data_IF_181281177246
#
_entry.id   IF_181281177246
#
_cell.length_a   1.000
_cell.length_b   1.000
_cell.length_c   1.000
_cell.angle_alpha   90.00
_cell.angle_beta   90.00
_cell.angle_gamma   90.00
#
_symmetry.space_group_name_H-M   'P 1'
#
loop_
_entity.id
_entity.type
_entity.pdbx_description
1 polymer ?
2 non-polymer ?
3 non-polymer ?
4 non-polymer ?
5 non-polymer ?
6 non-polymer ?
7 non-polymer ?
8 non-polymer ?
9 non-polymer ?
10 water ?
#
# COMPACT_ATOMS: atom_id res chain seq x y z
N UNK A 1 13.03 7.12 -12.45
CA UNK A 1 12.71 5.67 -12.76
C UNK A 1 11.33 5.62 -13.37
N UNK A 2 11.16 4.66 -14.30
CA UNK A 2 9.89 4.52 -15.01
C UNK A 2 9.62 3.07 -15.32
N UNK A 3 8.46 2.82 -15.89
CA UNK A 3 8.10 1.46 -16.24
C UNK A 3 9.12 0.77 -17.12
N UNK A 4 9.46 -0.46 -16.76
CA UNK A 4 10.42 -1.22 -17.48
C UNK A 4 11.83 -1.22 -16.94
N UNK A 5 12.12 -0.28 -16.01
CA UNK A 5 13.43 -0.17 -15.43
C UNK A 5 13.71 -1.29 -14.42
N UNK A 6 14.99 -1.60 -14.19
CA UNK A 6 15.37 -2.59 -13.24
C UNK A 6 14.98 -2.19 -11.81
N UNK A 7 14.57 -3.22 -11.06
CA UNK A 7 14.35 -3.08 -9.62
C UNK A 7 14.98 -4.34 -8.97
N UNK A 8 15.52 -4.15 -7.77
CA UNK A 8 16.27 -5.19 -7.10
C UNK A 8 15.71 -5.42 -5.73
N UNK A 9 15.37 -6.69 -5.36
CA UNK A 9 14.98 -7.05 -4.04
C UNK A 9 16.19 -7.58 -3.32
N UNK A 10 16.03 -8.16 -2.13
CA UNK A 10 17.14 -8.81 -1.46
C UNK A 10 17.64 -10.03 -2.16
N UNK A 11 16.86 -10.59 -3.11
CA UNK A 11 17.25 -11.80 -3.78
C UNK A 11 17.47 -11.68 -5.26
N UNK A 12 17.03 -10.68 -5.98
CA UNK A 12 17.23 -10.65 -7.41
C UNK A 12 16.62 -9.48 -8.06
N UNK A 13 16.61 -9.49 -9.35
CA UNK A 13 16.18 -8.41 -10.21
C UNK A 13 14.88 -8.72 -10.92
N UNK A 14 13.98 -7.73 -10.95
CA UNK A 14 12.80 -7.76 -11.77
C UNK A 14 12.70 -6.40 -12.48
N UNK A 15 11.50 -6.09 -12.98
CA UNK A 15 11.26 -4.84 -13.65
C UNK A 15 10.07 -4.10 -13.03
N UNK A 16 10.20 -2.77 -12.96
CA UNK A 16 9.09 -1.93 -12.52
C UNK A 16 8.00 -2.01 -13.55
N UNK A 17 6.75 -2.14 -13.10
CA UNK A 17 5.61 -2.18 -14.00
C UNK A 17 5.12 -0.79 -14.37
N UNK A 18 4.34 -0.17 -13.48
CA UNK A 18 3.92 1.19 -13.66
C UNK A 18 4.04 1.93 -12.35
N UNK A 19 4.40 3.20 -12.42
CA UNK A 19 4.26 4.10 -11.29
C UNK A 19 2.80 4.47 -11.08
N UNK A 20 2.32 4.41 -9.84
CA UNK A 20 0.94 4.64 -9.50
C UNK A 20 0.87 5.45 -8.23
N UNK A 21 -0.35 5.92 -7.90
CA UNK A 21 -0.50 6.73 -6.70
C UNK A 21 -1.90 6.65 -6.19
N UNK A 22 -2.05 7.03 -4.91
CA UNK A 22 -3.34 7.41 -4.32
C UNK A 22 -3.11 8.75 -3.65
N UNK A 23 -3.69 9.79 -4.15
CA UNK A 23 -3.32 11.06 -3.71
C UNK A 23 -1.85 11.32 -3.99
N UNK A 24 -1.15 11.94 -3.06
CA UNK A 24 0.28 12.24 -3.17
C UNK A 24 1.08 11.09 -2.54
N UNK A 25 0.51 9.89 -2.36
CA UNK A 25 1.31 8.73 -1.92
C UNK A 25 1.61 7.88 -3.15
N UNK A 26 2.92 7.77 -3.46
CA UNK A 26 3.38 7.09 -4.65
C UNK A 26 3.86 5.68 -4.37
N UNK A 27 3.62 4.83 -5.35
CA UNK A 27 3.93 3.44 -5.34
C UNK A 27 4.38 2.99 -6.74
N UNK A 28 4.85 1.76 -6.86
CA UNK A 28 4.87 1.14 -8.18
C UNK A 28 4.29 -0.25 -8.09
N UNK A 29 3.70 -0.68 -9.22
CA UNK A 29 3.26 -2.04 -9.40
C UNK A 29 4.34 -2.88 -10.05
N UNK A 30 4.39 -4.15 -9.66
CA UNK A 30 5.26 -5.14 -10.32
C UNK A 30 4.54 -6.48 -10.22
N UNK A 31 5.26 -7.57 -10.54
CA UNK A 31 4.66 -8.91 -10.43
C UNK A 31 4.56 -9.32 -8.99
N UNK A 32 3.52 -10.06 -8.65
CA UNK A 32 3.39 -10.66 -7.35
C UNK A 32 4.42 -11.70 -7.02
N UNK A 33 4.85 -12.48 -8.01
CA UNK A 33 5.90 -13.45 -7.74
C UNK A 33 7.21 -12.76 -7.46
N UNK A 34 7.38 -11.52 -7.78
CA UNK A 34 8.57 -10.75 -7.41
C UNK A 34 8.46 -10.14 -6.01
N UNK A 35 7.29 -9.67 -5.62
CA UNK A 35 7.07 -9.11 -4.32
C UNK A 35 6.94 -10.17 -3.24
N UNK A 36 6.58 -11.39 -3.59
CA UNK A 36 6.42 -12.46 -2.61
C UNK A 36 7.76 -12.70 -1.91
N UNK A 37 7.77 -12.56 -0.61
CA UNK A 37 8.99 -12.69 0.17
C UNK A 37 9.95 -11.51 0.19
N UNK A 38 9.68 -10.46 -0.58
CA UNK A 38 10.55 -9.29 -0.63
C UNK A 38 10.16 -8.31 0.41
N UNK A 39 11.13 -7.49 0.80
CA UNK A 39 10.91 -6.33 1.70
C UNK A 39 11.37 -5.10 0.96
N UNK A 40 12.63 -4.69 1.14
CA UNK A 40 13.16 -3.50 0.49
C UNK A 40 13.43 -3.76 -0.98
N UNK A 41 13.26 -2.70 -1.78
CA UNK A 41 13.64 -2.65 -3.18
C UNK A 41 14.62 -1.50 -3.36
N UNK A 42 15.59 -1.76 -4.26
CA UNK A 42 16.60 -0.82 -4.67
C UNK A 42 16.58 -0.64 -6.19
N UNK A 43 17.18 0.50 -6.60
CA UNK A 43 17.27 0.86 -8.03
C UNK A 43 18.51 0.31 -8.72
N UNK A 44 19.48 -0.14 -7.97
CA UNK A 44 20.75 -0.53 -8.51
C UNK A 44 21.19 -1.86 -7.94
N UNK A 45 22.04 -2.57 -8.70
CA UNK A 45 22.55 -3.86 -8.28
C UNK A 45 23.42 -3.77 -7.04
N UNK A 46 24.11 -2.66 -6.88
CA UNK A 46 24.89 -2.46 -5.66
C UNK A 46 23.99 -2.24 -4.42
N UNK A 47 22.67 -2.03 -4.57
CA UNK A 47 21.73 -1.91 -3.46
C UNK A 47 22.14 -0.78 -2.54
N UNK A 48 22.38 0.40 -3.15
CA UNK A 48 22.65 1.59 -2.38
C UNK A 48 21.57 2.65 -2.59
N UNK A 49 20.84 2.60 -3.70
CA UNK A 49 19.76 3.58 -3.94
C UNK A 49 18.46 2.87 -3.57
N UNK A 50 17.90 3.20 -2.44
CA UNK A 50 16.64 2.60 -2.01
C UNK A 50 15.50 3.17 -2.81
N UNK A 51 14.57 2.34 -3.24
CA UNK A 51 13.31 2.76 -3.78
C UNK A 51 12.18 2.81 -2.75
N UNK A 52 12.00 1.67 -2.06
CA UNK A 52 10.92 1.59 -1.11
C UNK A 52 10.74 0.19 -0.58
N UNK A 53 9.54 -0.10 -0.12
CA UNK A 53 9.23 -1.33 0.61
C UNK A 53 8.02 -2.01 0.05
N UNK A 54 8.09 -3.33 -0.09
CA UNK A 54 6.93 -4.10 -0.50
C UNK A 54 5.74 -3.80 0.37
N UNK A 55 4.57 -3.63 -0.23
CA UNK A 55 3.39 -3.26 0.50
C UNK A 55 2.16 -4.11 0.07
N UNK A 56 2.33 -5.07 -0.82
CA UNK A 56 1.31 -5.98 -1.16
C UNK A 56 1.82 -6.96 -2.18
N UNK A 57 1.24 -8.17 -2.16
CA UNK A 57 1.59 -9.22 -3.11
C UNK A 57 0.41 -10.15 -3.27
N UNK A 58 0.04 -10.44 -4.50
CA UNK A 58 -0.98 -11.41 -4.83
C UNK A 58 -0.42 -12.36 -5.87
N UNK A 59 0.04 -13.53 -5.41
CA UNK A 59 0.61 -14.57 -6.27
C UNK A 59 0.63 -15.86 -5.41
N UNK A 60 0.21 -16.99 -5.94
CA UNK A 60 -0.41 -17.23 -7.23
C UNK A 60 -1.87 -16.79 -7.29
N UNK A 61 -2.65 -17.39 -8.16
CA UNK A 61 -4.03 -16.96 -8.51
C UNK A 61 -4.01 -15.73 -9.40
N UNK A 62 -3.48 -14.62 -8.86
CA UNK A 62 -3.12 -13.48 -9.61
C UNK A 62 -1.60 -13.45 -9.75
N UNK A 63 -1.09 -12.40 -10.41
CA UNK A 63 0.35 -12.11 -10.38
C UNK A 63 0.57 -10.59 -10.38
N UNK A 64 0.32 -9.94 -9.23
CA UNK A 64 0.61 -8.53 -9.08
C UNK A 64 1.07 -8.25 -7.67
N UNK A 65 1.78 -7.15 -7.52
CA UNK A 65 2.18 -6.66 -6.21
C UNK A 65 2.48 -5.18 -6.30
N UNK A 66 2.74 -4.59 -5.13
CA UNK A 66 2.88 -3.14 -5.02
C UNK A 66 4.00 -2.81 -4.02
N UNK A 67 4.75 -1.75 -4.34
CA UNK A 67 5.88 -1.27 -3.55
C UNK A 67 5.64 0.20 -3.21
N UNK A 68 5.72 0.54 -1.94
CA UNK A 68 5.58 1.93 -1.50
C UNK A 68 6.90 2.66 -1.57
N UNK A 69 6.98 3.76 -2.30
CA UNK A 69 8.21 4.51 -2.33
C UNK A 69 8.57 5.11 -0.98
N UNK A 70 9.83 5.02 -0.61
CA UNK A 70 10.38 5.71 0.56
C UNK A 70 11.41 6.73 0.16
N UNK A 71 11.83 6.75 -1.06
CA UNK A 71 12.83 7.67 -1.58
C UNK A 71 12.11 8.88 -2.15
N UNK A 72 12.24 10.04 -1.47
CA UNK A 72 11.46 11.19 -1.87
C UNK A 72 12.12 11.92 -3.01
N UNK A 73 13.40 11.74 -3.34
CA UNK A 73 14.04 12.53 -4.37
C UNK A 73 14.08 11.89 -5.76
N UNK A 74 14.02 10.59 -5.84
CA UNK A 74 14.16 9.98 -7.16
C UNK A 74 12.97 10.38 -8.03
N UNK A 75 13.19 10.67 -9.31
CA UNK A 75 12.04 10.93 -10.16
C UNK A 75 11.20 9.67 -10.33
N UNK A 76 9.90 9.84 -10.33
CA UNK A 76 8.95 8.72 -10.47
C UNK A 76 8.09 9.03 -11.66
N UNK A 77 8.61 8.81 -12.84
CA UNK A 77 7.94 9.26 -14.03
C UNK A 77 6.75 8.41 -14.35
N UNK A 78 5.64 9.06 -14.72
CA UNK A 78 4.42 8.33 -15.09
C UNK A 78 4.45 7.91 -16.55
N UNK A 79 5.41 7.08 -16.88
CA UNK A 79 5.77 6.72 -18.24
C UNK A 79 6.30 5.30 -18.23
N UNK A 80 6.48 4.77 -19.45
CA UNK A 80 7.20 3.51 -19.72
C UNK A 80 8.34 3.94 -20.63
N UNK A 81 9.49 4.18 -20.08
CA UNK A 81 10.58 4.79 -20.87
C UNK A 81 10.03 6.12 -21.45
N UNK A 82 10.20 6.28 -22.77
CA UNK A 82 9.70 7.48 -23.46
C UNK A 82 8.21 7.51 -23.73
N UNK A 83 7.46 6.47 -23.47
CA UNK A 83 6.03 6.46 -23.70
C UNK A 83 5.29 7.08 -22.54
N UNK A 84 4.55 8.14 -22.79
CA UNK A 84 3.71 8.73 -21.79
C UNK A 84 2.55 7.75 -21.47
N UNK A 85 2.26 7.55 -20.20
CA UNK A 85 1.14 6.75 -19.73
C UNK A 85 0.15 7.69 -19.05
N UNK A 86 -1.12 7.54 -19.42
CA UNK A 86 -2.18 8.42 -18.86
C UNK A 86 -3.34 7.71 -18.32
N UNK A 87 -3.60 6.45 -18.66
CA UNK A 87 -4.77 5.71 -18.24
C UNK A 87 -4.50 4.24 -18.33
N UNK A 88 -5.43 3.43 -17.87
CA UNK A 88 -5.41 1.98 -18.00
C UNK A 88 -6.51 1.49 -18.90
N UNK A 89 -6.35 0.33 -19.51
CA UNK A 89 -7.37 -0.24 -20.37
C UNK A 89 -7.26 -1.75 -20.35
N UNK A 90 -8.26 -2.41 -20.87
CA UNK A 90 -8.26 -3.85 -20.97
C UNK A 90 -7.82 -4.34 -22.35
N UNK A 91 -7.16 -5.47 -22.37
CA UNK A 91 -6.75 -6.12 -23.60
C UNK A 91 -7.94 -6.70 -24.35
N UNK A 92 -7.79 -6.81 -25.70
CA UNK A 92 -8.71 -7.55 -26.51
C UNK A 92 -7.91 -8.43 -27.44
N UNK A 93 -8.48 -9.53 -27.93
CA UNK A 93 -7.80 -10.42 -28.84
C UNK A 93 -7.48 -9.70 -30.16
N UNK A 94 -6.18 -9.78 -30.57
CA UNK A 94 -5.72 -9.12 -31.78
C UNK A 94 -5.07 -7.78 -31.50
N UNK A 95 -5.18 -7.26 -30.27
CA UNK A 95 -4.66 -5.94 -29.97
C UNK A 95 -3.12 -5.91 -30.04
N UNK A 96 -2.60 -4.87 -30.69
CA UNK A 96 -1.19 -4.61 -30.74
C UNK A 96 -0.78 -4.06 -29.38
N UNK A 97 0.26 -4.65 -28.79
CA UNK A 97 0.75 -4.34 -27.46
C UNK A 97 2.28 -4.34 -27.45
N UNK A 98 2.83 -3.64 -26.48
CA UNK A 98 4.26 -3.50 -26.30
C UNK A 98 4.65 -3.78 -24.86
N UNK A 99 5.73 -4.53 -24.63
CA UNK A 99 6.30 -4.76 -23.33
C UNK A 99 7.65 -4.07 -23.22
N UNK A 100 7.96 -3.59 -22.01
CA UNK A 100 9.33 -3.12 -21.70
C UNK A 100 9.81 -3.86 -20.44
N UNK A 101 11.06 -4.31 -20.46
CA UNK A 101 11.65 -4.91 -19.28
C UNK A 101 13.14 -4.68 -19.19
N UNK A 102 13.72 -4.98 -18.05
CA UNK A 102 15.07 -4.66 -17.78
C UNK A 102 16.10 -5.65 -18.32
N UNK A 103 15.67 -6.81 -18.76
CA UNK A 103 16.60 -7.75 -19.43
C UNK A 103 16.64 -7.44 -20.90
N UNK A 104 15.48 -7.32 -21.56
CA UNK A 104 15.43 -7.33 -23.02
C UNK A 104 14.94 -6.00 -23.60
N UNK A 105 14.62 -5.00 -22.83
CA UNK A 105 14.15 -3.76 -23.43
C UNK A 105 12.73 -3.87 -23.93
N UNK A 106 12.45 -3.19 -25.06
CA UNK A 106 11.13 -2.98 -25.60
C UNK A 106 10.85 -3.92 -26.78
N UNK A 107 9.77 -4.66 -26.69
CA UNK A 107 9.36 -5.61 -27.69
C UNK A 107 7.87 -5.57 -27.86
N UNK A 108 7.40 -5.75 -29.12
CA UNK A 108 6.02 -5.63 -29.45
C UNK A 108 5.41 -6.91 -30.04
N UNK A 109 4.13 -7.03 -30.03
CA UNK A 109 3.44 -8.15 -30.61
C UNK A 109 1.96 -7.96 -30.46
N UNK A 110 1.22 -9.04 -30.36
CA UNK A 110 -0.22 -9.03 -30.30
C UNK A 110 -0.77 -9.94 -29.23
N UNK A 111 -1.96 -9.56 -28.72
CA UNK A 111 -2.74 -10.39 -27.83
C UNK A 111 -3.34 -11.55 -28.61
N UNK A 112 -3.10 -12.78 -28.17
CA UNK A 112 -3.57 -13.97 -28.82
C UNK A 112 -4.71 -14.63 -28.06
N UNK A 113 -4.89 -14.40 -26.76
CA UNK A 113 -6.00 -14.97 -25.98
C UNK A 113 -6.14 -14.15 -24.71
N UNK A 114 -7.35 -14.20 -24.17
CA UNK A 114 -7.67 -13.63 -22.89
C UNK A 114 -8.05 -14.72 -21.91
N UNK A 115 -8.00 -14.40 -20.62
CA UNK A 115 -8.44 -15.32 -19.55
C UNK A 115 -7.68 -16.64 -19.58
N UNK A 116 -6.37 -16.57 -19.87
CA UNK A 116 -5.53 -17.75 -19.90
C UNK A 116 -5.11 -18.16 -18.50
N UNK A 117 -4.98 -19.46 -18.29
CA UNK A 117 -4.44 -20.06 -17.10
C UNK A 117 -3.06 -20.55 -17.33
N UNK A 118 -2.14 -20.28 -16.40
CA UNK A 118 -0.76 -20.72 -16.49
C UNK A 118 -0.43 -21.46 -15.21
N UNK A 119 0.10 -22.67 -15.39
CA UNK A 119 0.53 -23.50 -14.26
C UNK A 119 2.06 -23.48 -14.20
N UNK A 120 2.60 -22.71 -13.26
CA UNK A 120 4.04 -22.62 -13.11
C UNK A 120 4.58 -23.77 -12.32
N UNK A 121 3.78 -24.68 -11.83
CA UNK A 121 4.24 -25.76 -10.99
C UNK A 121 4.25 -25.45 -9.57
N UNK A 122 4.35 -26.44 -8.68
CA UNK A 122 4.43 -26.22 -7.28
C UNK A 122 3.25 -25.58 -6.60
N UNK A 123 2.09 -25.68 -7.24
CA UNK A 123 0.90 -25.03 -6.75
C UNK A 123 0.70 -23.61 -7.27
N UNK A 124 1.64 -23.13 -8.06
CA UNK A 124 1.60 -21.72 -8.52
C UNK A 124 0.85 -21.64 -9.86
N UNK A 125 -0.47 -21.72 -9.74
CA UNK A 125 -1.38 -21.59 -10.90
C UNK A 125 -1.92 -20.16 -10.86
N UNK A 126 -1.88 -19.48 -12.00
CA UNK A 126 -2.44 -18.16 -12.14
C UNK A 126 -3.52 -18.17 -13.22
N UNK A 127 -4.54 -17.36 -13.07
CA UNK A 127 -5.71 -17.33 -13.89
C UNK A 127 -5.94 -15.93 -14.46
N UNK A 128 -6.74 -15.83 -15.50
CA UNK A 128 -7.15 -14.52 -15.96
C UNK A 128 -6.11 -13.78 -16.77
N UNK A 129 -5.16 -14.46 -17.35
CA UNK A 129 -3.99 -13.81 -17.93
C UNK A 129 -4.17 -13.46 -19.38
N UNK A 130 -3.50 -12.43 -19.83
CA UNK A 130 -3.45 -12.05 -21.22
C UNK A 130 -2.33 -12.81 -21.88
N UNK A 131 -2.63 -13.64 -22.89
CA UNK A 131 -1.63 -14.35 -23.66
C UNK A 131 -1.22 -13.53 -24.89
N UNK A 132 0.06 -13.51 -25.19
CA UNK A 132 0.59 -12.78 -26.33
C UNK A 132 1.70 -13.55 -26.97
N UNK A 133 2.07 -13.11 -28.19
CA UNK A 133 3.25 -13.60 -28.88
C UNK A 133 4.45 -12.67 -28.67
N UNK A 134 4.44 -11.85 -27.63
CA UNK A 134 5.58 -11.03 -27.28
C UNK A 134 6.54 -11.94 -26.49
N UNK A 135 7.83 -11.75 -26.74
CA UNK A 135 8.88 -12.47 -26.02
C UNK A 135 9.21 -11.76 -24.71
N UNK A 136 9.86 -12.50 -23.81
CA UNK A 136 10.37 -12.00 -22.54
C UNK A 136 11.45 -12.98 -22.05
N UNK A 137 12.27 -12.50 -21.11
CA UNK A 137 13.31 -13.32 -20.49
C UNK A 137 13.38 -13.06 -18.99
N UNK A 138 14.02 -13.93 -18.22
CA UNK A 138 14.13 -13.70 -16.79
C UNK A 138 14.69 -12.34 -16.46
N UNK A 139 14.07 -11.64 -15.54
CA UNK A 139 14.34 -10.27 -15.17
C UNK A 139 13.36 -9.29 -15.73
N UNK A 140 12.64 -9.68 -16.80
CA UNK A 140 11.58 -8.84 -17.38
C UNK A 140 10.27 -8.91 -16.57
N UNK A 141 10.15 -9.88 -15.66
CA UNK A 141 8.97 -10.03 -14.88
C UNK A 141 8.63 -8.76 -14.19
N UNK A 142 7.31 -8.46 -14.13
CA UNK A 142 6.80 -7.27 -13.53
C UNK A 142 6.71 -6.07 -14.45
N UNK A 143 7.41 -6.11 -15.58
CA UNK A 143 7.43 -4.94 -16.43
C UNK A 143 6.12 -4.72 -17.16
N UNK A 144 5.93 -3.51 -17.67
CA UNK A 144 4.66 -3.13 -18.25
C UNK A 144 4.38 -3.73 -19.62
N UNK A 145 3.11 -4.03 -19.84
CA UNK A 145 2.49 -4.16 -21.16
C UNK A 145 1.60 -2.97 -21.38
N UNK A 146 1.78 -2.27 -22.49
CA UNK A 146 1.07 -1.05 -22.78
C UNK A 146 0.69 -1.01 -24.23
N UNK A 147 -0.20 -0.06 -24.54
CA UNK A 147 -0.50 0.25 -25.96
C UNK A 147 -0.75 1.76 -26.02
N UNK A 148 0.09 2.49 -26.69
CA UNK A 148 -0.01 3.93 -26.63
C UNK A 148 0.06 4.40 -25.17
N UNK A 149 -0.80 5.30 -24.80
CA UNK A 149 -0.85 5.86 -23.46
C UNK A 149 -1.51 5.00 -22.45
N UNK A 150 -1.98 3.82 -22.83
CA UNK A 150 -2.75 2.92 -21.97
C UNK A 150 -1.87 1.86 -21.32
N UNK A 151 -1.92 1.78 -19.99
CA UNK A 151 -1.39 0.67 -19.22
C UNK A 151 -2.31 -0.49 -19.36
N UNK A 152 -1.78 -1.69 -19.70
CA UNK A 152 -2.60 -2.87 -19.95
C UNK A 152 -2.25 -4.04 -19.02
N UNK A 153 -0.97 -4.33 -18.78
CA UNK A 153 -0.61 -5.56 -18.07
C UNK A 153 0.71 -5.47 -17.38
N UNK A 154 1.00 -6.52 -16.60
CA UNK A 154 2.25 -6.72 -15.90
C UNK A 154 2.83 -8.09 -16.29
N UNK A 155 4.12 -8.13 -16.64
CA UNK A 155 4.72 -9.36 -17.15
C UNK A 155 4.74 -10.44 -16.07
N UNK A 156 4.11 -11.59 -16.35
CA UNK A 156 4.10 -12.70 -15.42
C UNK A 156 5.04 -13.80 -15.77
N UNK A 157 5.03 -14.34 -16.98
CA UNK A 157 5.85 -15.46 -17.34
C UNK A 157 5.51 -15.99 -18.68
N UNK A 158 6.14 -17.09 -19.06
CA UNK A 158 5.96 -17.64 -20.34
C UNK A 158 7.06 -18.51 -20.81
N UNK A 159 7.23 -18.66 -22.10
CA UNK A 159 8.17 -19.58 -22.72
C UNK A 159 8.97 -18.85 -23.80
N UNK A 160 10.09 -19.42 -24.19
CA UNK A 160 10.93 -18.87 -25.24
C UNK A 160 11.78 -17.72 -24.75
N UNK A 161 12.23 -16.90 -25.70
CA UNK A 161 13.17 -15.82 -25.43
C UNK A 161 13.12 -14.81 -26.53
N UNK A 162 13.84 -13.71 -26.42
CA UNK A 162 13.79 -12.65 -27.43
C UNK A 162 14.71 -12.87 -28.63
N UNK A 163 15.55 -13.88 -28.58
CA UNK A 163 16.40 -14.21 -29.72
C UNK A 163 15.59 -15.07 -30.70
N UNK A 164 15.05 -16.19 -30.24
CA UNK A 164 14.29 -17.11 -31.09
C UNK A 164 12.80 -16.91 -31.12
N UNK A 165 12.25 -16.18 -30.18
CA UNK A 165 10.83 -15.90 -30.08
C UNK A 165 10.20 -16.58 -28.87
N UNK A 166 9.05 -16.06 -28.47
CA UNK A 166 8.41 -16.64 -27.34
C UNK A 166 6.96 -16.24 -27.20
N UNK A 167 6.39 -16.73 -26.08
CA UNK A 167 4.99 -16.49 -25.69
C UNK A 167 5.00 -16.01 -24.30
N UNK A 168 4.37 -14.86 -24.01
CA UNK A 168 4.38 -14.28 -22.69
C UNK A 168 2.97 -13.97 -22.23
N UNK A 169 2.73 -14.20 -20.97
CA UNK A 169 1.48 -13.99 -20.26
C UNK A 169 1.62 -12.78 -19.34
N UNK A 170 0.54 -12.00 -19.28
CA UNK A 170 0.50 -10.78 -18.51
C UNK A 170 -0.71 -10.72 -17.58
N UNK A 171 -0.48 -10.23 -16.37
CA UNK A 171 -1.57 -9.93 -15.46
C UNK A 171 -2.25 -8.64 -15.87
N UNK A 172 -3.58 -8.64 -16.06
CA UNK A 172 -4.27 -7.37 -16.34
C UNK A 172 -4.02 -6.34 -15.26
N UNK A 173 -3.60 -5.16 -15.67
CA UNK A 173 -3.25 -4.15 -14.70
C UNK A 173 -4.45 -3.57 -14.02
N UNK A 174 -5.62 -3.56 -14.70
CA UNK A 174 -6.82 -3.00 -14.11
C UNK A 174 -7.20 -3.72 -12.81
N UNK A 175 -6.95 -5.02 -12.73
CA UNK A 175 -7.23 -5.77 -11.50
C UNK A 175 -6.43 -5.31 -10.33
N UNK A 176 -5.14 -5.04 -10.58
CA UNK A 176 -4.24 -4.54 -9.54
C UNK A 176 -4.62 -3.16 -9.08
N UNK A 177 -4.96 -2.27 -10.05
CA UNK A 177 -5.36 -0.90 -9.72
C UNK A 177 -6.59 -0.89 -8.85
N UNK A 178 -7.56 -1.75 -9.19
CA UNK A 178 -8.81 -1.84 -8.42
C UNK A 178 -8.56 -2.47 -7.07
N UNK A 179 -7.73 -3.52 -6.99
CA UNK A 179 -7.49 -4.20 -5.73
C UNK A 179 -6.91 -3.24 -4.68
N UNK A 180 -6.00 -2.38 -5.11
CA UNK A 180 -5.32 -1.46 -4.20
C UNK A 180 -5.94 -0.07 -4.16
N UNK A 181 -6.85 0.24 -5.06
CA UNK A 181 -7.40 1.59 -5.09
C UNK A 181 -6.44 2.66 -5.47
N UNK A 182 -5.56 2.36 -6.41
CA UNK A 182 -4.52 3.27 -6.91
C UNK A 182 -4.74 3.53 -8.38
N UNK A 183 -4.07 4.54 -8.91
CA UNK A 183 -4.23 4.95 -10.30
C UNK A 183 -2.89 5.17 -10.96
N UNK A 184 -2.78 4.88 -12.26
CA UNK A 184 -1.65 5.32 -13.04
C UNK A 184 -1.69 6.84 -13.17
N UNK A 185 -0.55 7.43 -13.47
CA UNK A 185 -0.47 8.83 -13.77
C UNK A 185 0.61 9.04 -14.89
N UNK B 1 3.32 0.89 26.11
CA UNK B 1 2.08 1.37 25.37
C UNK B 1 2.14 0.77 24.00
N UNK B 2 0.97 0.42 23.44
CA UNK B 2 0.88 -0.22 22.14
C UNK B 2 -0.35 0.29 21.39
N UNK B 3 -0.45 -0.16 20.12
CA UNK B 3 -1.58 0.27 19.30
C UNK B 3 -2.92 -0.09 19.92
N UNK B 4 -3.83 0.87 19.90
CA UNK B 4 -5.13 0.71 20.46
C UNK B 4 -5.30 1.21 21.87
N UNK B 5 -4.21 1.50 22.55
CA UNK B 5 -4.26 2.00 23.94
C UNK B 5 -4.77 3.43 23.94
N UNK B 6 -5.39 3.84 25.04
CA UNK B 6 -5.85 5.20 25.19
C UNK B 6 -4.70 6.19 25.21
N UNK B 7 -4.98 7.34 24.59
CA UNK B 7 -4.11 8.52 24.66
C UNK B 7 -4.97 9.72 24.98
N UNK B 8 -4.40 10.69 25.72
CA UNK B 8 -5.16 11.81 26.20
C UNK B 8 -4.45 13.10 25.86
N UNK B 9 -5.19 14.03 25.29
CA UNK B 9 -4.74 15.39 25.05
C UNK B 9 -5.27 16.26 26.06
N UNK B 10 -5.05 17.58 25.94
CA UNK B 10 -5.63 18.44 26.91
C UNK B 10 -7.15 18.52 26.86
N UNK B 11 -7.72 18.02 25.79
CA UNK B 11 -9.14 18.16 25.57
C UNK B 11 -9.90 16.86 25.54
N UNK B 12 -9.29 15.67 25.44
CA UNK B 12 -10.05 14.48 25.23
C UNK B 12 -9.18 13.26 25.04
N UNK B 13 -9.87 12.17 24.79
CA UNK B 13 -9.30 10.83 24.64
C UNK B 13 -9.43 10.32 23.21
N UNK B 14 -8.35 9.78 22.70
CA UNK B 14 -8.37 9.02 21.44
C UNK B 14 -7.60 7.75 21.67
N UNK B 15 -7.18 7.09 20.58
CA UNK B 15 -6.44 5.86 20.63
C UNK B 15 -5.14 5.98 19.87
N UNK B 16 -4.08 5.36 20.39
CA UNK B 16 -2.83 5.25 19.71
C UNK B 16 -2.99 4.35 18.50
N UNK B 17 -2.44 4.75 17.36
CA UNK B 17 -2.53 3.94 16.16
C UNK B 17 -1.48 2.87 16.10
N UNK B 18 -0.27 3.30 15.65
CA UNK B 18 0.91 2.47 15.64
C UNK B 18 2.11 3.22 16.17
N UNK B 19 2.97 2.51 16.89
CA UNK B 19 4.31 3.01 17.19
C UNK B 19 5.19 2.92 15.94
N UNK B 20 5.92 3.99 15.67
CA UNK B 20 6.75 4.12 14.49
C UNK B 20 8.07 4.75 14.84
N UNK B 21 9.02 4.71 13.89
CA UNK B 21 10.35 5.30 14.17
C UNK B 21 10.99 5.71 12.89
N UNK B 22 11.96 6.63 13.04
CA UNK B 22 12.95 6.94 12.02
C UNK B 22 14.30 6.93 12.74
N UNK B 23 15.12 5.96 12.36
CA UNK B 23 16.38 5.72 13.03
C UNK B 23 16.09 5.38 14.48
N UNK B 24 16.68 6.18 15.35
CA UNK B 24 16.50 6.03 16.81
C UNK B 24 15.46 6.96 17.39
N UNK B 25 14.72 7.66 16.52
CA UNK B 25 13.72 8.58 17.00
C UNK B 25 12.31 7.93 16.88
N UNK B 26 11.58 7.90 18.00
CA UNK B 26 10.28 7.19 18.12
C UNK B 26 9.16 8.18 18.17
N UNK B 27 8.04 7.74 17.55
CA UNK B 27 6.81 8.46 17.46
C UNK B 27 5.66 7.49 17.55
N UNK B 28 4.42 8.05 17.63
CA UNK B 28 3.26 7.23 17.34
C UNK B 28 2.36 8.01 16.36
N UNK B 29 1.65 7.24 15.54
CA UNK B 29 0.62 7.74 14.65
C UNK B 29 -0.73 7.69 15.33
N UNK B 30 -1.59 8.67 15.02
CA UNK B 30 -2.98 8.64 15.43
C UNK B 30 -3.77 9.41 14.35
N UNK B 31 -5.02 9.70 14.63
CA UNK B 31 -5.84 10.48 13.67
C UNK B 31 -5.44 11.95 13.69
N UNK B 32 -5.50 12.56 12.52
CA UNK B 32 -5.26 13.98 12.40
C UNK B 32 -6.30 14.84 13.07
N UNK B 33 -7.56 14.37 13.13
CA UNK B 33 -8.56 15.17 13.83
C UNK B 33 -8.34 15.12 15.32
N UNK B 34 -7.51 14.23 15.80
CA UNK B 34 -7.07 14.15 17.23
C UNK B 34 -5.86 15.04 17.51
N UNK B 35 -4.90 15.04 16.60
CA UNK B 35 -3.73 15.90 16.79
C UNK B 35 -4.00 17.36 16.49
N UNK B 36 -5.01 17.69 15.71
CA UNK B 36 -5.34 19.08 15.40
C UNK B 36 -5.70 19.78 16.71
N UNK B 37 -5.00 20.81 17.06
CA UNK B 37 -5.26 21.52 18.31
C UNK B 37 -4.66 20.92 19.53
N UNK B 38 -3.95 19.84 19.51
CA UNK B 38 -3.31 19.17 20.68
C UNK B 38 -1.84 19.41 20.69
N UNK B 39 -1.25 19.58 21.82
CA UNK B 39 0.19 19.67 21.98
C UNK B 39 0.69 18.45 22.75
N UNK B 40 0.58 18.42 24.06
CA UNK B 40 1.02 17.31 24.87
C UNK B 40 0.03 16.17 24.86
N UNK B 41 0.56 14.95 24.87
CA UNK B 41 -0.19 13.75 25.01
C UNK B 41 0.25 12.98 26.26
N UNK B 42 -0.71 12.41 26.95
CA UNK B 42 -0.50 11.58 28.14
C UNK B 42 -1.09 10.21 27.95
N UNK B 43 -0.59 9.25 28.77
CA UNK B 43 -1.08 7.86 28.74
C UNK B 43 -2.28 7.66 29.62
N UNK B 44 -2.63 8.60 30.51
CA UNK B 44 -3.61 8.37 31.51
C UNK B 44 -4.52 9.57 31.65
N UNK B 45 -5.76 9.32 32.13
CA UNK B 45 -6.73 10.36 32.27
C UNK B 45 -6.31 11.40 33.32
N UNK B 46 -5.49 11.02 34.31
CA UNK B 46 -4.95 11.95 35.28
C UNK B 46 -3.88 12.83 34.68
N UNK B 47 -3.37 12.52 33.51
CA UNK B 47 -2.43 13.38 32.82
C UNK B 47 -1.11 13.55 33.61
N UNK B 48 -0.58 12.41 34.09
CA UNK B 48 0.68 12.32 34.82
C UNK B 48 1.74 11.49 34.16
N UNK B 49 1.45 10.71 33.15
CA UNK B 49 2.44 9.94 32.36
C UNK B 49 2.52 10.62 31.02
N UNK B 50 3.53 11.43 30.80
CA UNK B 50 3.72 12.10 29.52
C UNK B 50 4.17 11.12 28.46
N UNK B 51 3.57 11.20 27.28
CA UNK B 51 4.05 10.49 26.12
C UNK B 51 4.92 11.34 25.25
N UNK B 52 4.42 12.52 24.81
CA UNK B 52 5.17 13.35 23.92
C UNK B 52 4.31 14.47 23.42
N UNK B 53 4.77 15.05 22.29
CA UNK B 53 4.18 16.26 21.76
C UNK B 53 3.84 16.06 20.28
N UNK B 54 2.72 16.64 19.86
CA UNK B 54 2.30 16.61 18.43
C UNK B 54 3.44 17.14 17.59
N UNK B 55 3.80 16.42 16.53
CA UNK B 55 4.82 16.83 15.61
C UNK B 55 4.27 17.06 14.22
N UNK B 56 3.13 16.55 13.86
CA UNK B 56 2.54 16.75 12.58
C UNK B 56 1.08 16.42 12.64
N UNK B 57 0.25 17.06 11.80
CA UNK B 57 -1.16 16.75 11.72
C UNK B 57 -1.70 17.10 10.38
N UNK B 58 -2.47 16.20 9.79
CA UNK B 58 -3.10 16.41 8.52
C UNK B 58 -4.56 16.00 8.60
N UNK B 59 -5.47 16.98 8.75
CA UNK B 59 -6.90 16.79 8.79
C UNK B 59 -7.53 18.17 8.49
N UNK B 60 -8.57 18.27 7.69
CA UNK B 60 -9.14 17.24 6.84
C UNK B 60 -8.31 17.01 5.60
N UNK B 61 -8.94 16.54 4.52
CA UNK B 61 -8.29 16.05 3.31
C UNK B 61 -7.75 14.63 3.57
N UNK B 62 -6.83 14.51 4.51
CA UNK B 62 -6.41 13.25 5.12
C UNK B 62 -6.98 13.18 6.51
N UNK B 63 -6.64 12.08 7.22
CA UNK B 63 -6.88 12.01 8.66
C UNK B 63 -5.75 11.26 9.32
N UNK B 64 -4.58 11.88 9.44
CA UNK B 64 -3.47 11.28 10.17
C UNK B 64 -2.71 12.37 10.90
N UNK B 65 -2.00 11.96 11.95
CA UNK B 65 -1.10 12.82 12.65
C UNK B 65 -0.05 12.00 13.37
N UNK B 66 0.94 12.68 13.90
CA UNK B 66 2.11 12.02 14.50
C UNK B 66 2.52 12.78 15.76
N UNK B 67 2.89 12.02 16.78
CA UNK B 67 3.32 12.53 18.09
C UNK B 67 4.73 12.05 18.32
N UNK B 68 5.66 12.96 18.60
CA UNK B 68 7.02 12.62 18.89
C UNK B 68 7.13 12.24 20.37
N UNK B 69 7.62 11.03 20.66
CA UNK B 69 7.82 10.67 22.05
C UNK B 69 8.86 11.56 22.72
N UNK B 70 8.53 12.02 23.90
CA UNK B 70 9.51 12.70 24.77
C UNK B 70 9.84 11.85 25.94
N UNK B 71 9.13 10.82 26.20
CA UNK B 71 9.39 9.86 27.25
C UNK B 71 10.28 8.77 26.65
N UNK B 72 11.59 8.87 26.98
CA UNK B 72 12.64 8.03 26.34
C UNK B 72 12.64 6.63 26.84
N UNK B 73 11.99 6.39 28.01
CA UNK B 73 12.10 5.02 28.61
C UNK B 73 10.84 4.20 28.65
N UNK B 74 9.69 4.81 28.37
CA UNK B 74 8.43 3.97 28.34
C UNK B 74 8.44 3.03 27.22
N UNK B 75 8.02 1.72 27.46
CA UNK B 75 8.03 0.78 26.34
C UNK B 75 7.09 1.22 25.26
N UNK B 76 7.53 1.08 24.05
CA UNK B 76 6.83 1.50 22.87
C UNK B 76 6.73 0.28 21.96
N UNK B 77 5.84 -0.62 22.33
CA UNK B 77 5.80 -1.92 21.73
C UNK B 77 5.40 -1.88 20.29
N UNK B 78 6.05 -2.58 19.43
CA UNK B 78 5.68 -2.62 18.01
C UNK B 78 4.57 -3.63 17.78
N UNK B 79 3.43 -3.41 18.41
CA UNK B 79 2.32 -4.35 18.48
C UNK B 79 1.02 -3.55 18.55
N UNK B 80 -0.09 -4.29 18.41
CA UNK B 80 -1.44 -3.81 18.66
C UNK B 80 -1.99 -4.71 19.77
N UNK B 81 -1.90 -4.24 21.02
CA UNK B 81 -2.20 -5.15 22.15
C UNK B 81 -1.31 -6.39 22.00
N UNK B 82 -1.87 -7.56 22.08
CA UNK B 82 -1.09 -8.81 21.92
C UNK B 82 -0.74 -9.22 20.50
N UNK B 83 -1.12 -8.47 19.52
CA UNK B 83 -0.84 -8.81 18.16
C UNK B 83 0.44 -8.15 17.71
N UNK B 84 1.42 -8.97 17.32
CA UNK B 84 2.64 -8.44 16.77
C UNK B 84 2.37 -7.75 15.41
N UNK B 85 3.06 -6.63 15.21
CA UNK B 85 3.11 -5.94 13.94
C UNK B 85 4.51 -5.98 13.38
N UNK B 86 4.62 -6.40 12.14
CA UNK B 86 5.94 -6.53 11.50
C UNK B 86 6.16 -5.58 10.40
N UNK B 87 5.15 -5.15 9.67
CA UNK B 87 5.31 -4.26 8.53
C UNK B 87 3.97 -3.60 8.22
N UNK B 88 4.01 -2.60 7.37
CA UNK B 88 2.83 -1.95 6.83
C UNK B 88 2.47 -2.56 5.52
N UNK B 89 1.19 -2.52 5.14
CA UNK B 89 0.72 -3.02 3.86
C UNK B 89 -0.41 -2.15 3.38
N UNK B 90 -0.64 -2.20 2.07
CA UNK B 90 -1.80 -1.62 1.46
C UNK B 90 -3.07 -2.40 1.76
N UNK B 91 -4.18 -1.69 2.05
CA UNK B 91 -5.46 -2.33 2.09
C UNK B 91 -5.79 -2.90 0.73
N UNK B 92 -6.57 -3.98 0.65
CA UNK B 92 -7.08 -4.47 -0.59
C UNK B 92 -8.54 -4.63 -0.43
N UNK B 93 -9.29 -4.48 -1.52
CA UNK B 93 -10.68 -4.71 -1.42
C UNK B 93 -10.93 -6.20 -1.05
N UNK B 94 -11.81 -6.40 -0.06
CA UNK B 94 -12.15 -7.65 0.54
C UNK B 94 -11.20 -8.13 1.62
N UNK B 95 -10.17 -7.45 2.01
CA UNK B 95 -9.22 -7.88 3.05
C UNK B 95 -9.97 -8.02 4.38
N UNK B 96 -9.62 -9.10 5.08
CA UNK B 96 -10.06 -9.33 6.44
C UNK B 96 -9.21 -8.45 7.40
N UNK B 97 -9.88 -7.59 8.20
CA UNK B 97 -9.19 -6.61 8.99
C UNK B 97 -9.75 -6.61 10.42
N UNK B 98 -8.95 -6.10 11.33
CA UNK B 98 -9.27 -5.96 12.74
C UNK B 98 -8.89 -4.56 13.21
N UNK B 99 -9.75 -3.92 13.99
CA UNK B 99 -9.49 -2.63 14.61
C UNK B 99 -9.37 -2.82 16.13
N UNK B 100 -8.50 -2.05 16.77
CA UNK B 100 -8.48 -1.97 18.23
C UNK B 100 -8.60 -0.51 18.62
N UNK B 101 -9.40 -0.20 19.63
CA UNK B 101 -9.50 1.14 20.16
C UNK B 101 -9.80 1.13 21.64
N UNK B 102 -9.65 2.31 22.23
CA UNK B 102 -9.73 2.43 23.69
C UNK B 102 -11.16 2.54 24.19
N UNK B 103 -12.16 2.78 23.36
CA UNK B 103 -13.57 2.71 23.79
C UNK B 103 -14.11 1.28 23.72
N UNK B 104 -13.92 0.63 22.56
CA UNK B 104 -14.63 -0.59 22.24
C UNK B 104 -13.76 -1.86 22.17
N UNK B 105 -12.43 -1.70 22.38
CA UNK B 105 -11.55 -2.84 22.23
C UNK B 105 -11.42 -3.28 20.79
N UNK B 106 -11.39 -4.60 20.58
CA UNK B 106 -11.02 -5.24 19.33
C UNK B 106 -12.26 -5.76 18.58
N UNK B 107 -12.41 -5.38 17.32
CA UNK B 107 -13.49 -5.75 16.48
C UNK B 107 -13.03 -6.00 15.07
N UNK B 108 -13.66 -6.91 14.31
CA UNK B 108 -13.22 -7.35 13.02
C UNK B 108 -14.26 -7.16 11.94
N UNK B 109 -13.82 -7.25 10.70
CA UNK B 109 -14.69 -7.18 9.54
C UNK B 109 -13.85 -7.21 8.26
N UNK B 110 -14.36 -6.57 7.22
CA UNK B 110 -13.69 -6.60 5.90
C UNK B 110 -13.65 -5.21 5.31
N UNK B 111 -12.68 -5.02 4.43
CA UNK B 111 -12.64 -3.87 3.56
C UNK B 111 -13.65 -4.03 2.44
N UNK B 112 -14.60 -3.07 2.36
CA UNK B 112 -15.67 -3.12 1.40
C UNK B 112 -15.47 -2.15 0.22
N UNK B 113 -14.63 -1.15 0.34
CA UNK B 113 -14.35 -0.23 -0.79
C UNK B 113 -13.11 0.55 -0.42
N UNK B 114 -12.44 1.06 -1.43
CA UNK B 114 -11.28 1.90 -1.31
C UNK B 114 -11.47 3.24 -2.00
N UNK B 115 -10.61 4.19 -1.71
CA UNK B 115 -10.65 5.52 -2.26
C UNK B 115 -11.96 6.23 -2.00
N UNK B 116 -12.51 6.05 -0.80
CA UNK B 116 -13.77 6.67 -0.40
C UNK B 116 -13.58 8.13 0.01
N UNK B 117 -14.54 8.98 -0.35
CA UNK B 117 -14.67 10.34 0.12
C UNK B 117 -15.69 10.41 1.23
N UNK B 118 -15.36 11.04 2.35
CA UNK B 118 -16.21 11.09 3.51
C UNK B 118 -16.33 12.55 3.95
N UNK B 119 -17.59 13.00 4.02
CA UNK B 119 -17.89 14.39 4.42
C UNK B 119 -18.37 14.38 5.86
N UNK B 120 -17.50 14.85 6.76
CA UNK B 120 -17.89 14.98 8.20
C UNK B 120 -18.62 16.25 8.48
N UNK B 121 -18.85 17.10 7.48
CA UNK B 121 -19.56 18.34 7.66
C UNK B 121 -18.69 19.51 7.97
N UNK B 122 -19.24 20.69 7.73
CA UNK B 122 -18.58 21.95 8.10
C UNK B 122 -17.25 22.22 7.38
N UNK B 123 -17.05 21.57 6.27
CA UNK B 123 -15.76 21.69 5.55
C UNK B 123 -14.85 20.59 5.71
N UNK B 124 -15.14 19.63 6.60
CA UNK B 124 -14.22 18.59 6.92
C UNK B 124 -14.47 17.38 6.07
N UNK B 125 -14.01 17.43 4.84
CA UNK B 125 -14.08 16.34 3.88
C UNK B 125 -12.69 15.67 3.83
N UNK B 126 -12.72 14.33 3.85
CA UNK B 126 -11.52 13.54 3.70
C UNK B 126 -11.67 12.60 2.49
N UNK B 127 -10.55 12.22 1.91
CA UNK B 127 -10.49 11.52 0.67
C UNK B 127 -9.56 10.31 0.78
N UNK B 128 -9.68 9.39 -0.15
CA UNK B 128 -8.74 8.26 -0.19
C UNK B 128 -8.91 7.24 0.90
N UNK B 129 -10.11 7.17 1.46
CA UNK B 129 -10.30 6.38 2.68
C UNK B 129 -10.63 4.93 2.40
N UNK B 130 -10.32 4.07 3.38
CA UNK B 130 -10.69 2.68 3.37
C UNK B 130 -12.02 2.53 4.04
N UNK B 131 -13.01 2.00 3.29
CA UNK B 131 -14.32 1.75 3.85
C UNK B 131 -14.41 0.31 4.30
N UNK B 132 -15.01 0.07 5.47
CA UNK B 132 -15.17 -1.24 6.07
C UNK B 132 -16.54 -1.38 6.72
N UNK B 133 -16.90 -2.62 7.04
CA UNK B 133 -18.04 -2.96 7.85
C UNK B 133 -17.64 -3.23 9.31
N UNK B 134 -16.49 -2.71 9.73
CA UNK B 134 -16.09 -2.80 11.09
C UNK B 134 -16.76 -1.65 11.86
N UNK B 135 -17.19 -1.91 13.09
CA UNK B 135 -17.76 -0.90 13.94
C UNK B 135 -16.70 -0.11 14.70
N UNK B 136 -17.07 1.08 15.16
CA UNK B 136 -16.19 1.93 16.01
C UNK B 136 -17.10 2.94 16.72
N UNK B 137 -16.58 3.53 17.80
CA UNK B 137 -17.31 4.53 18.60
C UNK B 137 -16.36 5.62 19.04
N UNK B 138 -16.91 6.75 19.49
CA UNK B 138 -16.09 7.88 19.89
C UNK B 138 -15.05 7.46 20.92
N UNK B 139 -13.83 7.90 20.72
CA UNK B 139 -12.66 7.53 21.50
C UNK B 139 -11.78 6.49 20.81
N UNK B 140 -12.36 5.77 19.87
CA UNK B 140 -11.65 4.79 19.06
C UNK B 140 -10.81 5.44 17.97
N UNK B 141 -11.06 6.71 17.67
CA UNK B 141 -10.38 7.42 16.62
C UNK B 141 -8.89 7.32 16.83
N UNK B 142 -8.18 7.17 15.72
CA UNK B 142 -6.75 7.02 15.69
C UNK B 142 -6.22 5.62 15.86
N UNK B 143 -7.09 4.70 16.34
CA UNK B 143 -6.61 3.36 16.66
C UNK B 143 -6.32 2.55 15.38
N UNK B 144 -5.54 1.50 15.53
CA UNK B 144 -5.10 0.74 14.38
C UNK B 144 -6.14 -0.14 13.75
N UNK B 145 -6.02 -0.26 12.42
CA UNK B 145 -6.60 -1.31 11.61
C UNK B 145 -5.44 -2.17 11.11
N UNK B 146 -5.50 -3.47 11.36
CA UNK B 146 -4.46 -4.38 11.01
C UNK B 146 -5.03 -5.62 10.34
N UNK B 147 -4.16 -6.39 9.68
CA UNK B 147 -4.54 -7.66 9.08
C UNK B 147 -3.33 -8.60 9.28
N UNK B 148 -3.53 -9.59 10.13
CA UNK B 148 -2.35 -10.37 10.57
C UNK B 148 -1.35 -9.52 11.28
N UNK B 149 -0.07 -9.58 10.86
CA UNK B 149 0.97 -8.76 11.39
C UNK B 149 1.17 -7.47 10.58
N UNK B 150 0.23 -7.13 9.70
CA UNK B 150 0.38 -5.94 8.84
C UNK B 150 -0.43 -4.78 9.34
N UNK B 151 0.22 -3.61 9.46
CA UNK B 151 -0.44 -2.34 9.76
C UNK B 151 -1.14 -1.86 8.50
N UNK B 152 -2.42 -1.51 8.60
CA UNK B 152 -3.23 -1.10 7.43
C UNK B 152 -3.75 0.30 7.55
N UNK B 153 -4.34 0.71 8.68
CA UNK B 153 -5.07 1.96 8.72
C UNK B 153 -5.16 2.55 10.11
N UNK B 154 -5.71 3.77 10.12
CA UNK B 154 -5.94 4.55 11.34
C UNK B 154 -7.41 4.94 11.36
N UNK B 155 -8.10 4.70 12.51
CA UNK B 155 -9.54 4.93 12.57
C UNK B 155 -9.88 6.38 12.42
N UNK B 156 -10.74 6.72 11.43
CA UNK B 156 -11.13 8.09 11.17
C UNK B 156 -12.54 8.41 11.64
N UNK B 157 -13.53 7.68 11.21
CA UNK B 157 -14.92 8.03 11.54
C UNK B 157 -15.85 7.10 10.79
N UNK B 158 -17.13 7.37 10.91
CA UNK B 158 -18.15 6.57 10.33
C UNK B 158 -19.46 6.63 10.99
N UNK B 159 -20.29 5.61 10.85
CA UNK B 159 -21.65 5.61 11.33
C UNK B 159 -21.91 4.35 12.09
N UNK B 160 -22.99 4.29 12.83
CA UNK B 160 -23.41 3.10 13.57
C UNK B 160 -22.64 2.97 14.87
N UNK B 161 -22.63 1.77 15.42
CA UNK B 161 -21.93 1.50 16.71
C UNK B 161 -21.72 0.03 16.82
N UNK B 162 -21.07 -0.42 17.89
CA UNK B 162 -20.73 -1.82 18.04
C UNK B 162 -21.89 -2.76 18.45
N UNK B 163 -22.95 -2.19 18.91
CA UNK B 163 -24.11 -2.97 19.32
C UNK B 163 -24.93 -3.32 18.12
N UNK B 164 -25.20 -2.41 17.20
CA UNK B 164 -25.99 -2.77 16.06
C UNK B 164 -25.31 -2.81 14.75
N UNK B 165 -24.01 -2.52 14.78
CA UNK B 165 -23.18 -2.54 13.59
C UNK B 165 -22.99 -1.17 13.02
N UNK B 166 -21.98 -1.11 12.20
CA UNK B 166 -21.64 0.15 11.57
C UNK B 166 -20.73 0.00 10.39
N UNK B 167 -20.39 1.20 9.92
CA UNK B 167 -19.46 1.38 8.81
C UNK B 167 -18.39 2.33 9.29
N UNK B 168 -17.15 1.94 9.21
CA UNK B 168 -16.03 2.74 9.67
C UNK B 168 -15.04 2.93 8.54
N UNK B 169 -14.58 4.17 8.41
CA UNK B 169 -13.55 4.57 7.46
C UNK B 169 -12.24 4.75 8.17
N UNK B 170 -11.17 4.32 7.46
CA UNK B 170 -9.83 4.38 7.94
C UNK B 170 -8.91 5.12 6.98
N UNK B 171 -8.00 5.89 7.56
CA UNK B 171 -6.92 6.51 6.81
C UNK B 171 -5.85 5.45 6.50
N UNK B 172 -5.45 5.24 5.25
CA UNK B 172 -4.31 4.34 5.00
C UNK B 172 -3.07 4.74 5.74
N UNK B 173 -2.47 3.78 6.42
CA UNK B 173 -1.27 4.05 7.18
C UNK B 173 -0.09 4.36 6.27
N UNK B 174 -0.08 3.70 5.07
CA UNK B 174 1.01 3.93 4.13
C UNK B 174 1.24 5.42 3.85
N UNK B 175 0.17 6.20 3.71
CA UNK B 175 0.30 7.59 3.42
C UNK B 175 1.00 8.36 4.51
N UNK B 176 0.68 8.04 5.79
CA UNK B 176 1.33 8.68 6.94
C UNK B 176 2.80 8.31 7.00
N UNK B 177 3.12 7.01 6.77
CA UNK B 177 4.49 6.58 6.78
C UNK B 177 5.31 7.34 5.75
N UNK B 178 4.77 7.46 4.54
CA UNK B 178 5.48 8.17 3.47
C UNK B 178 5.55 9.65 3.77
N UNK B 179 4.52 10.27 4.31
CA UNK B 179 4.52 11.72 4.57
C UNK B 179 5.57 12.08 5.60
N UNK B 180 5.75 11.25 6.63
CA UNK B 180 6.62 11.57 7.76
C UNK B 180 7.97 10.89 7.66
N UNK B 181 8.19 9.97 6.72
CA UNK B 181 9.49 9.27 6.66
C UNK B 181 9.74 8.37 7.84
N UNK B 182 8.73 7.64 8.30
CA UNK B 182 8.81 6.78 9.45
C UNK B 182 8.40 5.38 9.04
N UNK B 183 8.68 4.39 9.89
CA UNK B 183 8.41 3.00 9.68
C UNK B 183 7.69 2.38 10.86
N UNK B 184 6.79 1.45 10.61
CA UNK B 184 6.30 0.60 11.70
C UNK B 184 7.41 -0.37 12.07
N UNK B 185 7.25 -0.93 13.21
CA UNK B 185 8.09 -1.99 13.73
C UNK B 185 7.26 -2.89 14.69
#
# INVERSE_FOLDING_TARGET
>A
ISGGDAIYSSTGRCSLGFNVRSGSTYYFLTAGHCTDGATTWWANSARTTVLGTTSGSSFPNNDYGIVRYTNTTIPKDGTVGGQDITSAANATVGMAVTRRGSTTGTHSGSVTALNATVNYGGGDVVYGMIRTNVCAEPGDSGGPLYSGTRAIGLTSGGSGNCSSGGTTFFQPVTEALSAYGVSVY
>B
ISGGDAIYSSTGRCSLGFNVRSGSTYYFLTAGHCTDGATTWWANSARTTVLGTTSGSSFPNNDYGIVRYTNTTIPKDGTVGGQDITSAANATVGMAVTRRGSTTGTHSGSVTALNATVNYGGGDVVYGMIRTNVCAEPGDSGGPLYSGTRAIGLTSGGSGNCSSGGTTFFQPVTEALSAYGVSVY
#
